data_IF_489489873896
#
_entry.id   IF_489489873896
#
_cell.length_a   1.000
_cell.length_b   1.000
_cell.length_c   1.000
_cell.angle_alpha   90.00
_cell.angle_beta   90.00
_cell.angle_gamma   90.00
#
_symmetry.space_group_name_H-M   'P 1'
#
loop_
_entity.id
_entity.type
_entity.pdbx_description
1 polymer ?
#
# COMPACT_ATOMS: atom_id res chain seq x y z
N UNK A 1 -31.25 18.09 -29.67
CA UNK A 1 -31.54 18.12 -28.52
C UNK A 1 -31.80 16.58 -27.79
N UNK A 2 -33.02 16.14 -28.07
CA UNK A 2 -33.28 15.02 -27.80
C UNK A 2 -32.90 13.80 -27.61
N UNK A 3 -31.80 13.43 -28.94
CA UNK A 3 -31.32 12.32 -29.00
C UNK A 3 -30.04 12.42 -28.18
N UNK A 4 -29.35 13.39 -27.42
CA UNK A 4 -28.44 13.49 -26.36
C UNK A 4 -29.01 13.52 -24.78
N UNK A 5 -30.10 13.47 -24.99
CA UNK A 5 -30.98 13.15 -23.78
C UNK A 5 -31.27 11.72 -23.39
N UNK A 6 -31.52 11.12 -24.27
CA UNK A 6 -31.58 9.92 -24.70
C UNK A 6 -29.94 9.05 -24.47
N UNK A 7 -29.10 9.08 -24.72
CA UNK A 7 -27.43 9.08 -24.44
C UNK A 7 -27.26 9.25 -23.04
N UNK A 8 -28.02 10.33 -22.55
CA UNK A 8 -27.49 10.22 -21.06
C UNK A 8 -28.46 9.66 -20.08
N UNK A 9 -29.81 9.57 -20.70
CA UNK A 9 -30.45 8.46 -19.55
C UNK A 9 -29.61 6.96 -19.77
N UNK A 10 -29.65 6.59 -21.08
CA UNK A 10 -29.16 5.62 -21.17
C UNK A 10 -27.58 5.20 -20.34
N UNK A 11 -26.61 6.22 -20.57
CA UNK A 11 -25.30 6.08 -19.37
C UNK A 11 -25.45 6.36 -18.19
N UNK A 12 -26.57 6.94 -17.36
CA UNK A 12 -27.20 7.11 -15.97
C UNK A 12 -27.57 5.54 -15.49
N UNK A 13 -28.67 5.05 -16.55
CA UNK A 13 -29.56 3.98 -16.43
C UNK A 13 -28.08 2.93 -16.13
N UNK A 14 -27.30 2.76 -17.04
CA UNK A 14 -26.08 1.51 -17.03
C UNK A 14 -25.36 2.34 -15.91
N UNK A 15 -25.14 3.28 -15.45
CA UNK A 15 -24.24 3.56 -14.04
C UNK A 15 -25.02 3.14 -13.10
N UNK A 16 -26.45 2.97 -12.99
CA UNK A 16 -27.31 2.96 -11.60
C UNK A 16 -26.97 1.34 -11.66
N UNK A 17 -27.18 0.45 -12.43
CA UNK A 17 -26.76 -0.81 -12.30
C UNK A 17 -25.63 -1.41 -12.16
N UNK A 18 -24.41 -1.04 -12.60
CA UNK A 18 -23.15 -1.45 -12.00
C UNK A 18 -23.41 -0.87 -11.19
N UNK A 19 -23.91 0.46 -10.30
CA UNK A 19 -23.90 0.65 -8.37
C UNK A 19 -24.60 -0.22 -7.74
N UNK A 20 -25.42 -0.84 -8.18
CA UNK A 20 -26.21 -2.20 -7.53
C UNK A 20 -25.51 -3.24 -7.35
N UNK A 21 -24.57 -3.48 -7.83
CA UNK A 21 -23.42 -4.53 -7.53
C UNK A 21 -22.69 -5.00 -6.76
N UNK A 22 -23.01 -5.04 -5.58
CA UNK A 22 -22.25 -4.91 -4.21
C UNK A 22 -21.25 -5.86 -4.12
N UNK A 23 -20.29 -5.79 -3.73
CA UNK A 23 -18.53 -6.48 -3.78
C UNK A 23 -18.52 -7.06 -2.86
N UNK A 24 -19.48 -7.07 -1.63
CA UNK A 24 -19.83 -7.88 -0.09
C UNK A 24 -20.78 -8.45 -0.13
N UNK A 25 -21.71 -8.99 -1.30
CA UNK A 25 -23.24 -9.79 -1.32
C UNK A 25 -22.61 -11.24 -0.95
N UNK A 26 -21.61 -11.98 -0.97
CA UNK A 26 -21.29 -13.00 -1.32
C UNK A 26 -20.10 -13.59 -0.42
N UNK A 27 -19.69 -12.42 0.67
CA UNK A 27 -19.24 -12.53 1.98
C UNK A 27 -20.12 -13.21 2.77
N UNK A 28 -19.70 -14.20 3.72
CA UNK A 28 -20.11 -14.90 4.64
C UNK A 28 -20.48 -13.77 6.11
N UNK A 29 -21.39 -14.65 6.84
CA UNK A 29 -21.61 -13.69 8.03
C UNK A 29 -20.40 -13.16 8.94
N UNK A 30 -20.10 -12.34 9.57
CA UNK A 30 -18.54 -11.95 10.26
C UNK A 30 -17.60 -11.99 9.28
N UNK A 31 -17.52 -11.77 8.00
CA UNK A 31 -16.66 -11.79 7.00
C UNK A 31 -16.37 -9.93 7.11
N UNK A 32 -15.73 -9.46 6.78
CA UNK A 32 -15.13 -8.19 5.62
C UNK A 32 -14.37 -8.46 4.64
N UNK A 33 -14.58 -7.39 3.71
CA UNK A 33 -13.71 -7.35 2.54
C UNK A 33 -12.65 -6.21 3.11
N UNK A 34 -11.00 -6.43 3.11
CA UNK A 34 -10.17 -5.27 2.81
C UNK A 34 -10.39 -4.42 1.62
N UNK A 35 -11.08 -3.34 2.61
CA UNK A 35 -10.50 -2.89 1.13
C UNK A 35 -9.63 -1.70 0.88
N UNK A 36 -8.70 -0.71 2.14
CA UNK A 36 -8.04 -0.17 1.95
C UNK A 36 -7.17 -0.03 3.21
N UNK A 37 -5.53 -0.34 3.44
CA UNK A 37 -4.90 0.31 4.30
C UNK A 37 -4.09 1.24 3.99
N UNK A 38 -4.81 2.59 5.38
CA UNK A 38 -4.34 3.75 5.02
C UNK A 38 -3.30 4.02 5.99
N UNK A 39 -2.56 4.89 5.90
CA UNK A 39 -1.22 5.23 6.25
C UNK A 39 -1.62 6.66 6.71
N UNK A 40 -1.01 6.83 8.39
CA UNK A 40 -1.33 8.54 8.55
C UNK A 40 0.00 8.69 9.36
N UNK A 41 0.58 9.83 9.04
CA UNK A 41 2.05 10.34 10.00
C UNK A 41 1.68 11.19 10.73
N UNK A 42 1.89 11.18 11.93
CA UNK A 42 1.75 12.05 13.39
C UNK A 42 2.90 12.74 13.56
N UNK A 43 2.96 13.73 13.24
CA UNK A 43 4.26 14.26 13.68
C UNK A 43 4.38 15.76 13.40
N UNK A 44 4.34 16.79 14.61
CA UNK A 44 4.32 18.09 14.64
C UNK A 44 5.40 18.75 13.70
N UNK A 45 6.52 18.15 13.17
CA UNK A 45 7.98 18.70 13.03
C UNK A 45 7.76 18.54 11.65
N UNK A 46 7.14 17.75 10.89
CA UNK A 46 7.27 17.11 9.25
C UNK A 46 5.88 17.78 8.73
N UNK A 47 6.48 18.75 7.68
CA UNK A 47 5.18 19.29 6.98
C UNK A 47 4.48 18.61 6.32
N UNK A 48 2.81 18.99 6.24
CA UNK A 48 2.27 18.14 5.72
C UNK A 48 2.26 17.55 3.82
N UNK A 49 3.09 18.14 3.34
CA UNK A 49 3.19 17.68 2.21
C UNK A 49 4.21 16.36 1.74
N UNK A 50 5.25 16.63 3.24
CA UNK A 50 6.23 15.64 3.35
C UNK A 50 5.67 14.32 4.17
N UNK A 51 4.34 14.57 4.81
CA UNK A 51 4.00 13.55 5.73
C UNK A 51 2.66 12.83 4.31
N UNK A 52 2.25 13.79 3.75
CA UNK A 52 1.65 12.88 2.00
C UNK A 52 2.82 11.93 1.63
N UNK A 53 3.67 12.67 1.40
CA UNK A 53 4.31 11.72 1.00
C UNK A 53 5.07 10.25 1.64
N UNK A 54 5.45 10.54 2.47
CA UNK A 54 6.11 9.00 3.45
C UNK A 54 4.81 8.54 3.57
N UNK A 55 3.53 9.01 3.64
CA UNK A 55 2.39 8.22 4.20
C UNK A 55 1.95 7.55 2.55
N UNK A 56 2.28 7.89 1.13
CA UNK A 56 1.76 7.52 -0.07
C UNK A 56 2.99 6.74 -0.41
N UNK A 57 4.39 6.46 0.30
CA UNK A 57 5.53 5.45 0.31
C UNK A 57 4.63 4.13 1.11
N UNK A 58 4.64 4.78 2.18
CA UNK A 58 4.35 3.66 3.29
C UNK A 58 3.09 2.74 3.18
N UNK A 59 1.83 3.07 2.58
CA UNK A 59 0.89 2.76 1.90
C UNK A 59 1.28 1.82 0.61
N UNK A 60 2.39 2.09 -0.51
CA UNK A 60 3.00 0.95 -1.72
C UNK A 60 3.66 0.18 -0.79
N UNK A 61 4.07 -0.38 0.32
CA UNK A 61 4.99 -1.31 1.02
C UNK A 61 3.59 -2.06 1.79
N UNK A 62 2.06 -1.82 1.99
CA UNK A 62 1.90 -2.44 2.80
C UNK A 62 0.92 -4.36 2.23
N UNK A 63 0.77 -4.93 3.41
CA UNK A 63 0.48 -6.45 2.15
C UNK A 63 -0.62 -6.91 3.13
N UNK A 64 -1.42 -7.76 2.88
CA UNK A 64 -1.73 -8.25 1.02
C UNK A 64 -2.21 -6.52 0.60
N UNK A 65 -2.31 -6.62 -0.47
CA UNK A 65 -2.59 -5.42 -1.30
C UNK A 65 -4.77 -5.81 -1.91
N UNK A 66 -5.32 -4.62 -1.19
CA UNK A 66 -6.78 -4.95 -1.40
C UNK A 66 -7.19 -5.32 -2.90
N UNK A 67 -8.59 -6.05 -3.50
CA UNK A 67 -8.92 -5.99 -4.67
C UNK A 67 -8.84 -4.45 -5.41
N UNK A 68 -7.73 -5.57 -6.66
CA UNK A 68 -7.49 -4.51 -7.98
C UNK A 68 -9.11 -3.52 -8.53
N UNK A 69 -9.19 -2.37 -7.81
CA UNK A 69 -10.04 -1.33 -8.68
C UNK A 69 -9.82 -0.50 -9.98
N UNK A 70 -10.50 -0.10 -10.41
CA UNK A 70 -10.40 0.47 -11.82
C UNK A 70 -11.39 1.17 -11.78
N UNK A 71 -10.78 3.05 -11.80
CA UNK A 71 -11.91 4.14 -11.19
C UNK A 71 -12.80 3.84 -10.48
N UNK A 72 -11.92 3.44 -9.21
CA UNK A 72 -12.99 3.18 -7.30
C UNK A 72 -13.87 1.50 -7.73
N UNK A 73 -13.82 0.85 -8.25
CA UNK A 73 -14.99 -0.02 -8.81
C UNK A 73 -13.76 -1.31 -8.64
N UNK A 74 -14.36 -2.39 -8.09
CA UNK A 74 -13.49 -4.10 -7.89
C UNK A 74 -13.77 -4.77 -9.21
N UNK A 75 -14.02 -4.57 -10.33
CA UNK A 75 -14.76 -4.93 -11.37
C UNK A 75 -13.96 -6.84 -11.53
N UNK A 76 -12.59 -6.99 -11.02
CA UNK A 76 -12.38 -8.12 -10.79
C UNK A 76 -13.58 -9.22 -9.81
N UNK A 77 -13.47 -8.33 -8.73
CA UNK A 77 -13.81 -9.16 -7.50
C UNK A 77 -15.37 -9.19 -8.10
N UNK A 78 -15.94 -8.88 -9.15
CA UNK A 78 -17.49 -8.61 -9.31
C UNK A 78 -17.22 -9.97 -10.27
N UNK A 79 -16.38 -10.27 -10.98
CA UNK A 79 -16.58 -11.36 -12.10
C UNK A 79 -16.32 -12.37 -11.59
N UNK A 80 -15.69 -12.59 -10.30
CA UNK A 80 -15.53 -13.89 -9.62
C UNK A 80 -16.61 -14.00 -8.58
N UNK A 81 -17.91 -12.90 -8.21
CA UNK A 81 -18.94 -12.72 -8.00
C UNK A 81 -19.63 -13.54 -8.32
N UNK A 82 -19.88 -12.66 -9.70
CA UNK A 82 -20.30 -13.76 -10.65
C UNK A 82 -20.49 -14.95 -11.16
N UNK A 83 -19.56 -15.62 -10.72
CA UNK A 83 -18.90 -17.26 -11.44
C UNK A 83 -19.72 -18.04 -10.02
N UNK A 84 -19.60 -17.34 -8.97
CA UNK A 84 -19.94 -18.16 -8.01
C UNK A 84 -19.22 -18.98 -7.35
N UNK A 85 -18.90 -19.96 -6.43
CA UNK A 85 -18.36 -20.75 -5.39
C UNK A 85 -17.91 -22.00 -6.49
N UNK A 86 -18.86 -22.63 -7.14
CA UNK A 86 -18.54 -23.80 -7.88
C UNK A 86 -19.16 -23.44 -9.86
N UNK A 87 -17.39 -23.45 -10.58
CA UNK A 87 -17.42 -23.36 -11.94
C UNK A 87 -17.85 -24.49 -12.88
N UNK A 88 -18.32 -26.08 -12.16
CA UNK A 88 -18.50 -26.58 -12.86
C UNK A 88 -17.45 -26.92 -14.48
N UNK A 89 -19.01 -27.68 -14.90
CA UNK A 89 -18.50 -27.51 -16.18
C UNK A 89 -19.22 -26.75 -17.23
N UNK A 90 -19.62 -25.50 -16.59
CA UNK A 90 -19.74 -24.41 -17.29
C UNK A 90 -18.94 -23.35 -17.77
N UNK A 91 -18.71 -23.64 -19.49
CA UNK A 91 -17.15 -22.73 -19.75
C UNK A 91 -17.25 -21.18 -19.33
N UNK A 92 -18.66 -20.55 -19.50
CA UNK A 92 -18.56 -19.21 -18.84
C UNK A 92 -18.22 -18.54 -17.57
N UNK A 93 -18.37 -19.77 -16.64
CA UNK A 93 -17.81 -19.25 -14.91
C UNK A 93 -16.53 -19.96 -14.90
N UNK A 94 -16.00 -20.65 -15.94
CA UNK A 94 -14.72 -20.83 -15.52
C UNK A 94 -14.21 -19.51 -16.48
N UNK A 95 -14.40 -19.48 -17.47
CA UNK A 95 -13.67 -17.80 -18.10
C UNK A 95 -13.95 -16.59 -16.97
N UNK A 96 -15.31 -16.09 -15.86
CA UNK A 96 -15.60 -15.44 -15.06
C UNK A 96 -13.72 -15.79 -14.01
N UNK A 97 -14.11 -16.63 -13.48
CA UNK A 97 -12.86 -17.38 -12.34
C UNK A 97 -11.65 -16.98 -12.63
N UNK A 98 -11.33 -17.12 -13.96
CA UNK A 98 -10.13 -16.89 -14.96
C UNK A 98 -9.59 -15.68 -14.55
N UNK A 99 -10.46 -14.86 -15.35
CA UNK A 99 -10.60 -13.07 -15.27
C UNK A 99 -10.49 -12.11 -13.82
N UNK A 100 -11.68 -12.86 -12.31
CA UNK A 100 -11.92 -12.43 -11.78
C UNK A 100 -10.56 -12.90 -10.40
N UNK A 101 -10.67 -11.95 -9.64
CA UNK A 101 -9.97 -11.86 -8.22
C UNK A 101 -11.00 -12.44 -6.95
N UNK A 102 -10.24 -13.07 -5.93
CA UNK A 102 -11.33 -13.87 -5.21
C UNK A 102 -11.10 -12.22 -3.56
N UNK A 103 -12.37 -12.51 -2.97
CA UNK A 103 -12.40 -11.88 -2.26
C UNK A 103 -11.08 -11.67 -0.83
N UNK A 104 -9.80 -10.23 -0.76
CA UNK A 104 -9.17 -10.13 -0.07
C UNK A 104 -9.97 -10.05 1.38
N UNK A 105 -10.10 -10.78 2.76
CA UNK A 105 -10.76 -10.45 3.78
C UNK A 105 -9.85 -9.88 4.83
N UNK A 106 -10.59 -9.15 5.73
CA UNK A 106 -9.57 -8.65 6.71
C UNK A 106 -9.27 -9.65 7.63
N UNK A 107 -9.24 -10.54 7.71
CA UNK A 107 -8.66 -11.73 8.35
C UNK A 107 -7.44 -12.45 7.57
N UNK A 108 -7.07 -11.79 6.55
CA UNK A 108 -6.21 -12.24 6.08
C UNK A 108 -4.85 -10.87 5.60
N UNK A 109 -5.22 -10.32 6.20
CA UNK A 109 -4.40 -9.02 6.68
C UNK A 109 -3.44 -9.46 8.10
N UNK A 110 -1.91 -9.57 8.41
CA UNK A 110 -1.37 -9.63 9.60
C UNK A 110 -1.09 -8.43 9.87
N UNK A 111 -1.67 -7.45 10.73
CA UNK A 111 -1.51 -6.42 11.14
C UNK A 111 -0.46 -6.05 11.73
N UNK A 112 0.19 -6.79 12.12
CA UNK A 112 1.50 -6.64 13.43
C UNK A 112 2.59 -6.90 12.23
N UNK A 113 2.63 -7.79 11.36
CA UNK A 113 3.62 -7.85 10.39
C UNK A 113 3.47 -6.51 9.46
N UNK A 114 2.66 -5.77 8.86
CA UNK A 114 2.71 -4.74 8.62
C UNK A 114 3.05 -3.19 9.25
N UNK A 115 2.58 -3.52 10.80
CA UNK A 115 3.52 -2.59 11.55
C UNK A 115 4.40 -2.47 11.62
N UNK A 116 5.22 -3.74 11.75
CA UNK A 116 6.49 -4.26 11.93
C UNK A 116 6.86 -3.74 10.42
N UNK A 117 6.93 -3.75 9.39
CA UNK A 117 7.07 -3.62 8.07
C UNK A 117 7.32 -2.03 8.13
N UNK A 118 5.96 -0.98 8.57
CA UNK A 118 5.86 0.61 8.15
C UNK A 118 7.21 0.57 9.26
N UNK A 119 7.48 0.41 10.53
CA UNK A 119 8.05 0.93 11.09
C UNK A 119 9.70 0.70 10.68
N UNK A 120 10.10 -0.98 9.77
CA UNK A 120 11.39 -1.15 9.34
C UNK A 120 11.69 -0.05 8.07
N UNK A 121 10.59 0.17 6.91
CA UNK A 121 10.25 1.70 6.00
C UNK A 121 11.00 2.45 6.17
N UNK A 122 10.52 2.96 7.80
CA UNK A 122 10.70 4.70 8.94
C UNK A 122 12.18 4.12 9.19
N UNK A 123 12.81 3.36 9.59
CA UNK A 123 14.16 3.09 9.94
C UNK A 123 15.13 3.43 8.87
N UNK A 124 14.30 2.74 7.68
CA UNK A 124 15.32 3.42 6.53
C UNK A 124 15.57 3.84 6.19
N UNK A 125 15.04 5.44 6.44
CA UNK A 125 15.03 6.69 6.18
C UNK A 125 15.47 7.19 7.49
N UNK A 126 15.78 7.03 8.31
CA UNK A 126 16.96 7.57 9.41
C UNK A 126 15.69 7.48 10.92
N UNK A 127 14.48 7.34 10.71
CA UNK A 127 13.50 7.32 12.11
C UNK A 127 13.75 6.34 12.65
N UNK A 128 14.83 5.96 13.66
CA UNK A 128 14.96 5.27 14.01
C UNK A 128 14.64 4.30 15.61
N UNK A 129 13.69 5.79 16.35
CA UNK A 129 12.82 5.86 16.81
C UNK A 129 11.54 5.21 16.58
N UNK A 130 10.80 5.27 15.02
CA UNK A 130 9.55 4.99 14.70
C UNK A 130 8.78 4.21 15.10
N UNK A 131 7.69 4.30 15.59
CA UNK A 131 6.77 3.64 16.16
C UNK A 131 5.17 3.88 15.22
N UNK A 132 4.96 2.64 14.93
CA UNK A 132 3.43 2.09 14.14
C UNK A 132 2.25 1.28 14.70
N UNK A 133 1.31 1.97 14.96
CA UNK A 133 -0.11 1.12 15.41
C UNK A 133 -0.99 1.27 14.08
N UNK A 134 -1.95 0.31 14.43
CA UNK A 134 -2.79 -0.06 13.46
C UNK A 134 -4.19 -0.18 14.42
N UNK A 135 -5.32 0.47 13.69
CA UNK A 135 -6.88 0.11 14.16
C UNK A 135 -7.50 0.03 12.93
N UNK A 136 -9.15 -0.14 13.01
CA UNK A 136 -9.42 -0.88 11.99
C UNK A 136 -10.82 -0.50 11.96
N UNK A 137 -11.79 0.49 10.63
CA UNK A 137 -12.82 0.86 10.63
C UNK A 137 -13.45 -0.64 9.84
N UNK A 138 -14.64 -0.89 10.22
CA UNK A 138 -15.28 -1.60 9.53
C UNK A 138 -17.20 -0.87 9.47
N UNK A 139 -17.66 -0.98 7.68
CA UNK A 139 -18.63 -0.33 7.63
C UNK A 139 -18.97 -1.29 6.89
N UNK A 140 -20.25 -1.51 6.71
CA UNK A 140 -21.50 -2.31 5.45
C UNK A 140 -20.45 -3.69 4.61
N UNK A 141 -19.61 -4.44 5.94
CA UNK A 141 -19.13 -5.24 5.54
C UNK A 141 -17.55 -5.27 4.60
N UNK A 142 -17.07 -3.57 4.51
CA UNK A 142 -15.53 -3.30 4.37
C UNK A 142 -14.88 -2.59 5.30
N UNK A 143 -13.74 -3.59 5.60
CA UNK A 143 -12.68 -3.02 6.50
C UNK A 143 -12.06 -2.40 5.83
N UNK A 144 -11.52 -1.28 6.44
CA UNK A 144 -10.40 -0.22 6.36
C UNK A 144 -9.26 -0.42 7.72
N UNK A 145 -7.78 -0.63 7.42
CA UNK A 145 -7.47 -0.26 8.33
C UNK A 145 -6.37 0.71 8.44
N UNK A 146 -6.36 1.70 9.47
CA UNK A 146 -5.72 2.71 9.85
C UNK A 146 -4.52 3.00 10.29
N UNK A 147 -3.04 3.21 9.60
CA UNK A 147 -1.89 2.60 10.27
C UNK A 147 -1.06 4.12 10.86
N UNK A 148 -0.82 4.37 12.00
CA UNK A 148 -0.99 5.25 12.19
C UNK A 148 1.14 5.57 12.70
N UNK A 149 1.72 6.19 12.17
CA UNK A 149 3.44 6.32 11.91
C UNK A 149 3.77 7.47 12.51
N UNK A 150 4.35 7.21 13.82
CA UNK A 150 5.13 7.98 14.63
C UNK A 150 6.40 8.17 13.79
N UNK A 151 7.36 9.01 13.39
CA UNK A 151 8.42 8.80 12.77
C UNK A 151 9.34 9.58 13.90
N UNK A 152 9.00 10.14 15.16
CA UNK A 152 9.74 10.59 15.68
C UNK A 152 10.87 11.38 15.74
N UNK A 153 12.46 11.15 16.05
CA UNK A 153 13.45 12.25 15.30
C UNK A 153 14.20 11.45 14.62
N UNK A 154 14.60 12.28 13.23
CA UNK A 154 15.39 11.91 12.34
C UNK A 154 16.63 11.83 12.77
N UNK A 155 17.30 10.96 12.38
CA UNK A 155 18.84 10.88 12.68
C UNK A 155 19.59 11.01 11.35
N UNK A 156 20.66 11.73 11.16
CA UNK A 156 21.46 12.30 11.11
C UNK A 156 22.85 12.17 10.30
N UNK A 157 23.41 11.63 9.42
CA UNK A 157 25.03 10.79 9.03
C UNK A 157 25.89 12.03 9.78
N UNK A 158 26.54 11.49 10.90
CA UNK A 158 27.62 12.65 12.04
C UNK A 158 28.89 12.70 11.45
N UNK A 159 29.14 11.45 10.80
CA UNK A 159 31.01 11.08 10.17
C UNK A 159 30.43 9.81 9.38
N UNK A 160 32.07 9.67 8.24
CA UNK A 160 32.03 8.70 7.26
C UNK A 160 33.13 8.22 8.04
N UNK A 161 33.59 7.32 7.97
CA UNK A 161 34.78 6.51 8.47
C UNK A 161 34.80 5.05 7.36
N UNK A 162 36.05 5.09 6.62
CA UNK A 162 36.68 3.92 6.06
C UNK A 162 37.48 2.98 6.63
N UNK A 163 37.56 2.24 7.53
CA UNK A 163 38.55 1.24 8.31
C UNK A 163 39.25 0.60 6.70
N UNK A 164 40.30 0.67 6.75
CA UNK A 164 41.05 0.33 5.08
C UNK A 164 42.60 0.09 5.27
N UNK A 165 43.33 -1.00 4.62
CA UNK A 165 44.62 -0.99 4.87
C UNK A 165 45.04 -0.31 4.10
N UNK A 166 45.46 0.78 3.86
CA UNK A 166 46.26 2.02 2.85
C UNK A 166 47.42 1.27 2.57
N UNK A 167 47.63 0.08 2.96
CA UNK A 167 49.37 -0.33 2.56
C UNK A 167 49.08 -1.23 1.19
N UNK A 168 47.48 -1.94 0.71
CA UNK A 168 46.53 -2.39 -0.15
C UNK A 168 46.57 -1.66 -1.11
N UNK A 169 46.46 -1.96 -2.69
CA UNK A 169 45.68 -1.69 -3.63
C UNK A 169 44.32 -1.41 -3.39
N UNK A 170 43.27 -1.99 -2.91
CA UNK A 170 42.04 -1.75 -2.48
C UNK A 170 42.13 -1.21 -2.26
N UNK A 171 42.70 -1.21 -0.76
CA UNK A 171 42.83 0.18 0.18
C UNK A 171 42.60 1.75 0.05
N UNK A 172 43.68 1.71 -0.97
CA UNK A 172 44.26 3.07 -2.15
C UNK A 172 42.85 3.34 -2.72
N UNK A 173 42.58 3.07 -3.68
CA UNK A 173 41.71 3.15 -4.67
C UNK A 173 40.24 2.73 -3.55
N UNK A 174 39.35 2.80 -2.49
CA UNK A 174 38.64 3.31 -1.55
C UNK A 174 38.88 4.40 -1.39
N UNK A 175 40.21 4.80 -0.63
CA UNK A 175 40.44 5.91 -0.37
C UNK A 175 40.50 7.28 -1.47
N UNK A 176 41.11 7.03 -2.78
CA UNK A 176 40.71 7.95 -3.90
C UNK A 176 39.20 8.15 -4.18
N UNK A 177 38.57 7.07 -4.19
CA UNK A 177 36.97 7.06 -3.99
C UNK A 177 36.19 7.64 -2.97
N UNK A 178 36.41 7.74 -1.43
CA UNK A 178 35.65 8.30 -0.60
C UNK A 178 35.17 9.65 -0.81
N UNK A 179 35.39 10.36 -1.17
CA UNK A 179 35.05 11.61 -1.61
C UNK A 179 33.92 12.17 -2.04
N UNK A 180 33.94 10.49 -3.37
CA UNK A 180 32.19 10.41 -4.10
C UNK A 180 31.47 8.98 -3.45
N UNK A 181 31.41 9.13 -2.19
CA UNK A 181 30.13 8.30 -1.67
C UNK A 181 29.09 9.14 -1.30
N UNK A 182 27.94 8.51 -1.59
CA UNK A 182 26.73 8.15 -1.31
C UNK A 182 26.57 8.45 0.12
N UNK A 183 27.31 8.36 0.94
CA UNK A 183 27.12 8.31 2.49
C UNK A 183 27.92 9.63 2.64
N UNK A 184 26.41 11.12 3.21
CA UNK A 184 26.73 12.53 3.01
C UNK A 184 27.07 12.88 4.59
N UNK A 185 27.81 13.58 5.17
CA UNK A 185 27.77 13.90 6.46
C UNK A 185 26.54 15.10 6.78
N UNK A 186 25.72 15.03 7.45
CA UNK A 186 24.76 16.25 7.81
C UNK A 186 23.63 15.68 6.63
N UNK A 187 23.72 14.53 5.91
CA UNK A 187 21.95 14.31 5.48
C UNK A 187 21.37 13.62 6.29
N UNK A 188 20.30 13.12 6.05
CA UNK A 188 19.53 11.87 6.12
C UNK A 188 19.83 10.86 6.77
N UNK A 189 20.10 9.26 7.43
CA UNK A 189 20.02 8.09 7.06
C UNK A 189 19.07 8.00 6.05
N UNK A 190 19.23 7.00 4.74
CA UNK A 190 18.59 6.73 3.85
C UNK A 190 19.28 5.46 3.17
N UNK A 191 18.23 4.50 3.59
CA UNK A 191 19.26 2.71 2.83
C UNK A 191 19.08 3.08 1.43
N UNK A 192 18.04 3.34 0.87
CA UNK A 192 17.46 3.61 -0.72
C UNK A 192 18.94 4.40 -1.36
N UNK A 193 19.90 4.62 -0.75
CA UNK A 193 20.80 5.65 -1.27
C UNK A 193 22.25 4.64 -1.18
N UNK A 194 22.40 3.79 -0.19
CA UNK A 194 23.27 3.31 0.33
C UNK A 194 23.43 2.24 -0.57
#
# INVERSE_FOLDING_TARGET
MQTKLKYIVGIVSCAAFIASCSSTKNLKEGESLYVKGNVIVDSDTISKENKEKIATHLEAALMPKPNKRLAGVPFKLYFNNMAGDSAGNNIIKKFLKKIGEEPVLLSDVNREYNENLLRNRLENFGFFNAEVKSDTLVEDKKATINYTAKPNLIYRIRSVQFDIDSTTQLGKDIRSSSDKSLLQVGKNYSLDVI
#
